data_IF_782506042440
#
_entry.id   IF_782506042440
#
_cell.length_a   1.000
_cell.length_b   1.000
_cell.length_c   1.000
_cell.angle_alpha   90.00
_cell.angle_beta   90.00
_cell.angle_gamma   90.00
#
_symmetry.space_group_name_H-M   'P 1'
#
loop_
_entity.id
_entity.type
_entity.pdbx_description
1 polymer ?
#
# COMPACT_ATOMS: atom_id res chain seq x y z
N UNK A 1 19.51 10.72 22.54
CA UNK A 1 19.77 9.97 21.30
C UNK A 1 18.39 9.22 21.16
N UNK A 2 17.68 9.81 19.68
CA UNK A 2 16.69 8.95 19.68
C UNK A 2 16.76 7.66 18.93
N UNK A 3 16.22 6.82 19.16
CA UNK A 3 16.62 5.26 18.99
C UNK A 3 16.32 4.91 17.54
N UNK A 4 17.16 4.80 16.63
CA UNK A 4 17.01 4.57 14.81
C UNK A 4 15.38 2.94 15.24
N UNK A 5 14.40 3.23 15.22
CA UNK A 5 13.43 2.03 15.23
C UNK A 5 13.98 1.50 14.52
N UNK A 6 13.67 0.08 15.75
CA UNK A 6 14.05 -1.47 14.94
C UNK A 6 13.68 -1.83 13.89
N UNK A 7 14.26 -2.23 13.02
CA UNK A 7 13.39 -2.77 11.65
C UNK A 7 12.34 -4.26 12.07
N UNK A 8 11.15 -3.51 11.94
CA UNK A 8 10.02 -4.45 12.20
C UNK A 8 10.43 -5.83 11.70
N UNK A 9 10.52 -6.69 12.60
CA UNK A 9 10.76 -8.35 11.93
C UNK A 9 9.26 -8.70 11.44
N UNK A 10 8.93 -7.66 10.38
CA UNK A 10 8.56 -9.12 9.14
C UNK A 10 8.81 -9.93 8.99
N UNK A 11 7.47 -10.90 9.21
CA UNK A 11 7.39 -12.40 8.77
C UNK A 11 7.44 -12.52 6.95
N UNK A 12 8.61 -13.65 6.86
CA UNK A 12 8.54 -13.90 5.44
C UNK A 12 7.26 -14.61 5.34
N UNK A 13 6.74 -14.57 4.10
CA UNK A 13 5.53 -15.71 3.23
C UNK A 13 6.59 -16.63 2.79
N UNK A 14 6.04 -17.68 3.45
CA UNK A 14 6.79 -19.06 3.01
C UNK A 14 6.16 -20.31 2.87
N UNK A 15 4.82 -19.95 2.31
CA UNK A 15 3.86 -21.01 1.84
C UNK A 15 1.97 -20.49 2.70
N UNK A 16 1.46 -21.80 2.43
CA UNK A 16 -0.25 -21.51 2.98
C UNK A 16 0.01 -21.40 4.44
N UNK A 17 1.10 -22.10 5.07
CA UNK A 17 1.00 -22.56 6.64
C UNK A 17 1.38 -21.26 7.59
N UNK A 18 1.94 -20.27 6.96
CA UNK A 18 2.03 -18.74 7.46
C UNK A 18 1.57 -17.39 6.98
N UNK A 19 0.71 -18.20 5.88
CA UNK A 19 0.35 -16.86 4.80
C UNK A 19 -0.90 -15.82 5.78
N UNK A 20 -1.95 -16.55 6.60
CA UNK A 20 -2.53 -15.67 7.89
C UNK A 20 -1.45 -14.91 8.61
N UNK A 21 -0.66 -15.38 9.37
CA UNK A 21 0.12 -14.48 10.20
C UNK A 21 0.52 -13.23 9.88
N UNK A 22 0.97 -13.86 8.27
CA UNK A 22 2.55 -12.60 7.54
C UNK A 22 1.52 -12.10 6.93
N UNK A 23 0.12 -11.98 6.70
CA UNK A 23 -0.93 -10.75 6.36
C UNK A 23 -1.57 -10.26 7.37
N UNK A 24 -1.78 -10.62 8.61
CA UNK A 24 -1.95 -9.92 9.97
C UNK A 24 -0.59 -9.13 9.90
N UNK A 25 0.51 -9.57 10.08
CA UNK A 25 1.27 -8.83 10.76
C UNK A 25 1.71 -7.66 9.50
N UNK A 26 1.72 -7.79 8.43
CA UNK A 26 1.84 -6.46 7.30
C UNK A 26 0.55 -5.83 7.37
N UNK A 27 -0.52 -6.40 7.14
CA UNK A 27 -1.67 -5.15 7.61
C UNK A 27 -1.97 -4.47 8.56
N UNK A 28 -1.42 -5.04 9.82
CA UNK A 28 -0.85 -4.02 10.95
C UNK A 28 0.30 -3.11 10.55
N UNK A 29 1.31 -3.38 9.97
CA UNK A 29 2.31 -3.01 9.45
C UNK A 29 1.85 -1.28 8.57
N UNK A 30 1.24 -1.99 7.75
CA UNK A 30 0.95 -0.23 6.83
C UNK A 30 -0.49 -0.09 7.53
N UNK A 31 -1.25 -0.58 8.35
CA UNK A 31 -2.13 0.45 9.27
C UNK A 31 -0.98 1.63 9.98
N UNK A 32 -0.29 0.79 10.62
CA UNK A 32 0.86 1.70 11.47
C UNK A 32 1.37 2.98 10.82
N UNK A 33 1.95 2.41 9.62
CA UNK A 33 1.88 3.51 8.72
C UNK A 33 1.42 4.21 7.74
N UNK A 34 0.14 4.45 8.04
CA UNK A 34 -0.62 5.44 7.41
C UNK A 34 -0.52 5.04 5.85
N UNK A 35 -0.18 3.15 5.86
CA UNK A 35 0.00 2.90 4.37
C UNK A 35 -1.30 2.26 3.74
N UNK A 36 -1.88 1.46 4.27
CA UNK A 36 -3.25 0.96 3.95
C UNK A 36 -3.76 1.04 2.79
N UNK A 37 -4.09 2.69 2.62
CA UNK A 37 -4.63 3.09 1.64
C UNK A 37 -3.97 2.41 -0.07
N UNK A 38 -3.07 2.36 0.04
CA UNK A 38 -2.28 1.74 -1.12
C UNK A 38 -2.29 0.36 -1.32
N UNK A 39 -2.10 -0.79 -0.44
CA UNK A 39 -2.18 -1.90 -0.19
C UNK A 39 -4.09 -2.36 -0.88
N UNK A 40 -5.05 -0.99 -0.42
CA UNK A 40 -6.25 -1.50 -0.60
C UNK A 40 -7.00 -0.42 -1.60
N UNK A 41 -6.04 -0.22 -2.56
CA UNK A 41 -6.11 0.23 -4.33
C UNK A 41 -7.44 1.81 -4.13
N UNK A 42 -7.53 2.22 -3.21
CA UNK A 42 -7.86 3.17 -2.54
C UNK A 42 -7.26 4.39 -2.97
N UNK A 43 -5.75 4.51 -2.54
CA UNK A 43 -5.14 5.66 -3.11
C UNK A 43 -4.59 5.88 -4.55
N UNK A 44 -5.30 6.77 -5.59
CA UNK A 44 -5.14 6.76 -6.60
C UNK A 44 -3.46 7.67 -6.99
N UNK A 45 -3.01 7.23 -8.36
CA UNK A 45 -2.14 7.95 -9.14
C UNK A 45 -2.82 9.77 -9.10
N UNK A 46 -1.79 10.41 -8.55
CA UNK A 46 -2.59 11.89 -8.90
C UNK A 46 -2.35 12.12 -10.25
N UNK A 47 -3.26 12.88 -11.32
CA UNK A 47 -2.86 13.06 -12.33
C UNK A 47 -2.10 13.69 -12.85
N UNK A 48 -1.23 13.25 -13.33
CA UNK A 48 -0.02 14.38 -13.85
C UNK A 48 -0.01 15.29 -14.78
N UNK A 49 -0.61 16.66 -14.04
CA UNK A 49 -1.71 17.52 -14.96
C UNK A 49 -1.87 17.17 -16.09
N UNK A 50 -3.27 17.05 -16.78
CA UNK A 50 -3.51 17.18 -18.42
C UNK A 50 -3.40 18.51 -18.43
N UNK A 51 -2.38 19.18 -18.96
CA UNK A 51 -2.54 20.62 -19.57
C UNK A 51 -4.07 20.93 -19.78
N UNK A 52 -4.55 19.99 -20.32
CA UNK A 52 -5.80 20.23 -21.04
C UNK A 52 -7.17 21.30 -19.87
N UNK A 53 -6.80 20.10 -18.19
CA UNK A 53 -7.81 20.86 -17.73
C UNK A 53 -7.27 22.05 -16.74
N UNK A 54 -6.29 22.14 -16.75
CA UNK A 54 -5.58 23.51 -16.48
C UNK A 54 -6.15 24.54 -17.69
N UNK A 55 -5.86 24.32 -18.83
CA UNK A 55 -6.36 25.56 -19.83
C UNK A 55 -7.90 25.74 -19.84
N UNK A 56 -8.69 24.28 -19.16
CA UNK A 56 -10.41 24.57 -19.01
C UNK A 56 -10.80 25.85 -18.69
N UNK A 57 -10.21 26.15 -16.83
CA UNK A 57 -10.45 26.87 -16.48
C UNK A 57 -10.52 28.28 -16.55
N UNK A 58 -9.40 28.53 -17.70
CA UNK A 58 -8.63 29.92 -17.74
C UNK A 58 -8.99 30.07 -18.82
N UNK A 59 -10.46 30.24 -19.68
CA UNK A 59 -11.15 30.88 -20.07
C UNK A 59 -11.84 32.00 -19.84
N UNK A 60 -12.31 32.24 -18.66
CA UNK A 60 -12.85 33.23 -18.46
C UNK A 60 -12.10 34.33 -17.09
N UNK A 61 -12.35 35.86 -18.02
CA UNK A 61 -11.71 37.09 -17.68
C UNK A 61 -10.04 37.22 -17.71
N UNK A 62 -10.06 38.49 -18.62
CA UNK A 62 -9.01 38.92 -18.81
C UNK A 62 -9.03 39.83 -17.74
N UNK A 63 -7.33 39.79 -17.18
CA UNK A 63 -6.55 40.67 -16.88
C UNK A 63 -5.87 40.82 -15.16
N UNK A 64 -4.81 39.60 -15.18
CA UNK A 64 -3.66 40.04 -14.10
C UNK A 64 -2.58 39.06 -13.82
N UNK A 65 -1.67 39.23 -14.24
CA UNK A 65 -0.55 38.78 -14.40
C UNK A 65 -0.02 38.12 -12.78
N UNK A 66 0.40 36.92 -12.69
CA UNK A 66 0.93 36.19 -11.48
C UNK A 66 0.27 35.03 -11.11
N UNK A 67 0.44 33.93 -11.42
CA UNK A 67 0.20 32.59 -10.60
C UNK A 67 0.62 31.27 -11.97
N UNK A 68 1.57 30.55 -11.45
CA UNK A 68 1.46 29.23 -12.18
C UNK A 68 2.80 28.63 -12.16
N UNK A 69 3.70 28.52 -11.08
CA UNK A 69 4.44 28.47 -10.93
C UNK A 69 4.49 26.89 -9.33
N UNK A 70 4.18 28.04 -8.57
CA UNK A 70 3.92 27.23 -7.37
C UNK A 70 2.29 26.14 -7.11
N UNK A 71 1.49 25.84 -8.35
CA UNK A 71 0.80 25.17 -8.38
C UNK A 71 1.28 23.39 -9.05
N UNK A 72 1.86 23.76 -9.82
CA UNK A 72 2.82 22.94 -10.59
C UNK A 72 3.80 22.07 -9.78
N UNK A 73 4.30 22.76 -8.74
CA UNK A 73 4.95 22.30 -7.95
C UNK A 73 4.74 21.12 -6.84
N UNK A 74 3.19 21.81 -6.28
CA UNK A 74 2.66 21.40 -5.83
C UNK A 74 1.96 19.81 -6.42
N UNK A 75 1.59 19.75 -7.71
CA UNK A 75 1.01 18.53 -7.73
C UNK A 75 2.64 17.51 -8.35
N UNK A 76 3.99 17.93 -8.53
CA UNK A 76 4.92 17.21 -8.67
C UNK A 76 5.19 16.51 -7.40
N UNK A 77 5.07 17.42 -6.30
CA UNK A 77 5.21 17.18 -4.72
C UNK A 77 4.30 16.39 -4.48
N UNK A 78 3.07 15.84 -4.48
CA UNK A 78 1.99 15.28 -4.46
C UNK A 78 2.39 13.79 -5.35
N UNK A 79 2.53 13.89 -6.50
CA UNK A 79 2.88 12.61 -7.09
C UNK A 79 4.47 12.25 -6.80
N UNK A 80 5.19 12.22 -6.40
CA UNK A 80 6.83 12.30 -6.06
C UNK A 80 6.28 11.42 -4.38
N UNK A 81 5.32 12.23 -3.75
CA UNK A 81 4.85 11.86 -2.62
C UNK A 81 4.39 10.29 -2.53
N UNK A 82 3.40 10.25 -3.40
CA UNK A 82 2.54 9.18 -3.87
C UNK A 82 3.43 8.10 -4.57
N UNK A 83 4.20 8.30 -5.32
CA UNK A 83 5.10 7.15 -5.79
C UNK A 83 6.10 6.48 -4.94
N UNK A 84 6.41 7.23 -3.81
CA UNK A 84 7.18 7.00 -2.69
C UNK A 84 7.09 6.19 -1.98
N UNK A 85 5.76 6.01 -1.48
CA UNK A 85 4.37 5.31 -0.69
C UNK A 85 4.83 4.08 -1.75
N UNK A 86 3.84 4.36 -2.24
CA UNK A 86 3.70 3.14 -3.57
C UNK A 86 5.00 2.14 -3.52
N UNK A 87 5.82 3.09 -4.08
CA UNK A 87 6.87 1.66 -4.17
C UNK A 87 7.74 1.58 -2.98
N UNK A 88 7.08 2.12 -1.36
CA UNK A 88 7.77 1.35 -0.16
C UNK A 88 6.80 0.36 0.35
N UNK A 89 5.23 0.35 -0.21
CA UNK A 89 4.45 -0.56 -0.31
C UNK A 89 4.89 -1.85 -1.08
N UNK A 90 4.95 -2.05 -2.88
CA UNK A 90 5.85 -2.21 -2.89
C UNK A 90 7.18 -3.58 -2.37
N UNK A 91 8.29 -2.57 -2.38
CA UNK A 91 9.05 -3.01 -1.44
C UNK A 91 9.12 -4.05 -0.16
N UNK A 92 8.09 -3.79 0.67
CA UNK A 92 7.89 -4.38 1.48
C UNK A 92 7.33 -5.32 1.43
N UNK A 93 6.56 -6.04 0.62
CA UNK A 93 5.66 -7.10 0.11
C UNK A 93 6.92 -7.97 -0.55
N UNK A 94 7.60 -7.28 -1.55
CA UNK A 94 8.82 -8.01 -2.33
C UNK A 94 9.68 -8.44 -1.23
N UNK A 95 10.06 -7.86 -0.67
CA UNK A 95 10.83 -8.65 0.99
C UNK A 95 10.56 -9.83 1.29
N UNK A 96 9.41 -9.72 2.18
CA UNK A 96 8.41 -10.46 2.42
C UNK A 96 8.32 -11.19 2.26
N UNK A 97 8.39 -11.57 0.55
CA UNK A 97 7.86 -13.28 0.21
C UNK A 97 9.18 -14.17 -0.30
N UNK A 98 8.63 -15.19 -0.74
CA UNK A 98 10.10 -16.24 -0.97
C UNK A 98 9.95 -15.79 -2.22
N UNK A 99 11.04 -16.21 -2.65
CA UNK A 99 11.68 -16.29 -3.99
C UNK A 99 10.77 -16.70 -5.43
N UNK A 100 9.95 -17.62 -5.23
CA UNK A 100 9.05 -18.07 -6.81
C UNK A 100 7.89 -17.28 -6.64
N UNK A 101 7.28 -16.64 -5.49
CA UNK A 101 6.44 -15.89 -5.56
C UNK A 101 6.81 -13.73 -5.82
N UNK A 102 8.42 -13.68 -5.67
CA UNK A 102 8.87 -12.63 -5.50
C UNK A 102 8.83 -12.28 -7.22
N UNK A 103 9.26 -13.14 -8.25
CA UNK A 103 8.96 -13.20 -9.27
C UNK A 103 8.01 -13.44 -9.75
N UNK A 104 6.44 -13.77 -9.65
CA UNK A 104 5.13 -13.26 -9.87
C UNK A 104 4.64 -12.12 -9.77
N UNK A 105 5.29 -11.55 -8.20
CA UNK A 105 5.30 -10.30 -8.20
C UNK A 105 5.73 -9.47 -8.86
N UNK A 106 7.18 -9.61 -9.09
CA UNK A 106 7.73 -8.07 -9.77
C UNK A 106 6.97 -8.16 -10.92
N UNK A 107 6.40 -8.50 -11.68
CA UNK A 107 5.48 -8.25 -13.02
C UNK A 107 4.44 -7.32 -12.51
N UNK A 108 3.68 -7.50 -11.27
CA UNK A 108 2.34 -6.25 -11.26
C UNK A 108 3.14 -5.30 -10.61
N UNK A 109 1.99 -4.19 -11.54
CA UNK A 109 2.52 -2.37 -11.63
C UNK A 109 2.17 -1.88 -10.29
N UNK A 110 1.55 -2.89 -9.21
CA UNK A 110 0.81 -1.95 -7.96
C UNK A 110 1.36 -2.64 -6.66
N UNK A 111 1.31 -2.18 -5.61
CA UNK A 111 1.19 -3.00 -4.07
C UNK A 111 -0.40 -3.39 -4.20
N UNK A 112 -1.32 -2.76 -4.02
CA UNK A 112 -2.69 -3.42 -4.61
C UNK A 112 -2.74 -4.74 -5.22
N UNK A 113 -2.18 -4.55 -6.30
CA UNK A 113 -2.22 -5.65 -6.77
C UNK A 113 -1.48 -6.77 -6.67
N UNK A 114 -0.09 -6.33 -6.09
CA UNK A 114 0.22 -7.47 -5.33
C UNK A 114 -0.09 -8.15 -4.67
N UNK A 115 -0.99 -6.87 -3.27
CA UNK A 115 -1.51 -7.85 -2.28
C UNK A 115 -3.20 -8.61 -2.48
N UNK A 116 -3.60 -8.35 -3.72
CA UNK A 116 -4.70 -8.80 -4.51
C UNK A 116 -4.68 -9.92 -4.50
N UNK A 117 -2.92 -10.46 -5.20
CA UNK A 117 -2.79 -11.72 -5.54
C UNK A 117 -2.46 -12.38 -4.46
N UNK A 118 -1.32 -12.03 -3.99
CA UNK A 118 -1.57 -13.35 -2.86
C UNK A 118 -2.85 -13.64 -1.97
N UNK A 119 -3.58 -12.51 -1.41
CA UNK A 119 -5.32 -12.69 -0.45
C UNK A 119 -5.75 -13.61 -1.47
N UNK A 120 -5.54 -13.74 -2.65
CA UNK A 120 -6.51 -14.57 -3.57
C UNK A 120 -5.60 -15.90 -3.79
N UNK A 121 -4.44 -15.58 -3.85
CA UNK A 121 -3.99 -17.51 -4.26
C UNK A 121 -3.98 -18.02 -2.77
N UNK A 122 -3.70 -17.45 -1.59
CA UNK A 122 -4.11 -18.02 -0.01
C UNK A 122 -4.93 -18.38 0.69
N UNK A 123 -6.45 -17.70 -0.18
CA UNK A 123 -7.92 -17.10 0.11
C UNK A 123 -7.71 -16.38 1.61
N UNK A 124 -7.20 -15.57 1.38
CA UNK A 124 -6.92 -14.90 2.89
C UNK A 124 -8.15 -13.79 3.06
N UNK A 125 -9.09 -14.04 2.08
CA UNK A 125 -10.79 -12.66 2.43
C UNK A 125 -11.75 -12.91 3.13
N UNK A 126 -11.47 -14.86 3.87
CA UNK A 126 -12.70 -15.62 4.26
C UNK A 126 -12.99 -15.04 5.82
N UNK A 127 -13.74 -14.48 6.13
CA UNK A 127 -14.22 -13.62 7.54
C UNK A 127 -14.28 -15.42 8.02
N UNK A 128 -14.83 -16.62 7.07
CA UNK A 128 -14.50 -18.18 7.98
C UNK A 128 -13.24 -18.28 8.89
N UNK A 129 -12.18 -17.78 8.05
CA UNK A 129 -11.34 -17.54 9.08
C UNK A 129 -10.90 -16.83 10.65
N UNK A 130 -11.23 -15.98 10.55
CA UNK A 130 -11.40 -14.85 11.95
C UNK A 130 -12.45 -15.84 12.81
N UNK A 131 -13.31 -16.46 12.93
CA UNK A 131 -14.24 -16.76 13.25
C UNK A 131 -13.57 -17.74 14.03
N UNK A 132 -12.30 -19.03 12.90
CA UNK A 132 -12.00 -19.70 13.61
C UNK A 132 -10.64 -19.35 14.26
N UNK A 133 -10.19 -18.21 13.97
CA UNK A 133 -8.68 -17.92 15.00
C UNK A 133 -9.39 -17.27 16.33
N UNK A 134 -10.35 -16.67 16.32
CA UNK A 134 -11.31 -16.36 17.52
C UNK A 134 -12.00 -17.51 18.57
N UNK A 135 -12.01 -18.46 17.71
CA UNK A 135 -12.51 -19.72 18.44
C UNK A 135 -11.02 -20.31 19.06
N UNK A 136 -10.21 -20.19 18.26
CA UNK A 136 -8.88 -20.69 18.94
C UNK A 136 -8.68 -19.92 20.06
N UNK A 137 -8.35 -18.54 19.78
CA UNK A 137 -7.93 -17.72 21.09
C UNK A 137 -8.48 -17.74 22.63
N UNK A 138 -10.14 -17.83 22.02
CA UNK A 138 -11.28 -18.17 23.17
C UNK A 138 -10.84 -19.43 23.96
N UNK A 139 -10.04 -20.18 23.71
CA UNK A 139 -9.95 -22.03 24.24
C UNK A 139 -8.63 -21.82 24.71
N UNK A 140 -7.58 -20.35 24.35
CA UNK A 140 -6.51 -20.40 24.98
C UNK A 140 -6.59 -20.06 26.08
N UNK A 141 -7.74 -18.68 26.12
CA UNK A 141 -7.16 -18.32 27.43
C UNK A 141 -8.25 -18.15 28.38
N UNK A 142 -9.04 -20.07 28.20
CA UNK A 142 -9.74 -20.25 29.30
C UNK A 142 -9.03 -21.11 29.85
N UNK A 143 -7.63 -21.68 29.91
CA UNK A 143 -6.98 -22.52 30.14
C UNK A 143 -6.01 -22.16 31.18
#
# INVERSE_FOLDING_TARGET
MATVGKVVDLPRLLGKKNAQVWHHKLSAYFRAKGLSSYIEGVEKEPTQGDEAESNRARTVRAGSVALDMTGKEDQKDAWEEWRRKENECQGVILQTVNEDLYLDLSDLMSAAAMWAYITKLYALDNAHNDERQRRTRRELDNI
#
